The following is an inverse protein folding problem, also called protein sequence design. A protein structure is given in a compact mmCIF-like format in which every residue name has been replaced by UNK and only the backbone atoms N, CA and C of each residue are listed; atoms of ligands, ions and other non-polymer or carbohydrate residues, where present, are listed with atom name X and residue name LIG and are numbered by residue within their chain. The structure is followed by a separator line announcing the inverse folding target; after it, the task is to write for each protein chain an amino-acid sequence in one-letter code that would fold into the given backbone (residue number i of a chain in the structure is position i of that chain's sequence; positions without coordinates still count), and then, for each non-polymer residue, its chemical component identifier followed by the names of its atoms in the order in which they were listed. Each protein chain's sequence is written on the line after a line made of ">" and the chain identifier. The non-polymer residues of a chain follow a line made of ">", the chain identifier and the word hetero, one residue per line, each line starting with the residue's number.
data_IF_537443212484
#
_entry.id   IF_537443212484
#
_cell.length_a   1.000
_cell.length_b   1.000
_cell.length_c   1.000
_cell.angle_alpha   90.00
_cell.angle_beta   90.00
_cell.angle_gamma   90.00
#
_symmetry.space_group_name_H-M   'P 1'
#
loop_
_entity.id
_entity.type
_entity.pdbx_description
1 polymer ?
#
# COMPACT_ATOMS: atom_id res chain seq x y z
N UNK A 1 18.55 -4.20 -1.37
CA UNK A 1 19.20 -4.36 -0.56
C UNK A 1 20.34 -3.74 -0.15
N UNK A 2 20.89 -2.96 -1.48
CA UNK A 2 21.69 -1.92 -1.68
C UNK A 2 21.25 -0.60 -1.14
N UNK A 3 19.65 -0.57 -1.70
CA UNK A 3 19.36 0.85 -1.25
C UNK A 3 19.03 0.66 -0.07
N UNK A 4 18.87 -0.16 0.93
CA UNK A 4 18.59 0.01 2.33
C UNK A 4 19.79 0.20 3.28
N UNK A 5 21.13 0.27 2.35
CA UNK A 5 22.27 0.02 3.29
C UNK A 5 22.76 -1.07 3.73
N UNK A 6 22.07 -2.27 3.53
CA UNK A 6 22.04 -3.79 3.71
C UNK A 6 23.40 -4.09 3.59
N UNK A 7 23.72 -3.90 2.21
CA UNK A 7 25.02 -4.59 1.46
C UNK A 7 25.67 -3.49 0.76
N UNK A 8 26.81 -3.44 0.99
CA UNK A 8 27.73 -2.37 0.39
C UNK A 8 28.54 -2.89 -0.75
N UNK A 9 28.61 -2.07 -1.78
CA UNK A 9 29.26 -2.86 -2.87
C UNK A 9 30.46 -3.34 -2.79
N UNK A 10 30.69 -4.45 -2.66
CA UNK A 10 32.08 -5.31 -2.66
C UNK A 10 32.23 -6.68 -3.33
N UNK A 11 33.05 -7.52 -2.37
CA UNK A 11 33.46 -8.81 -3.30
C UNK A 11 31.74 -10.20 -3.64
N UNK A 12 31.71 -9.59 -2.33
CA UNK A 12 30.85 -10.72 -2.00
C UNK A 12 28.80 -10.19 -2.63
N UNK A 13 28.57 -9.06 -2.94
CA UNK A 13 27.49 -8.21 -3.95
C UNK A 13 27.78 -8.59 -5.25
N UNK A 14 28.77 -8.80 -5.65
CA UNK A 14 29.51 -8.97 -7.42
C UNK A 14 28.76 -10.22 -7.49
N UNK A 15 28.84 -11.46 -6.29
CA UNK A 15 29.03 -13.12 -6.06
C UNK A 15 27.46 -13.05 -5.95
N UNK A 16 26.68 -12.32 -5.09
CA UNK A 16 25.07 -12.48 -5.16
C UNK A 16 24.49 -12.24 -6.36
N UNK A 17 24.69 -10.92 -6.88
CA UNK A 17 24.44 -10.31 -8.24
C UNK A 17 24.92 -11.45 -9.63
N UNK A 18 25.81 -12.54 -9.57
CA UNK A 18 26.32 -13.31 -10.90
C UNK A 18 25.44 -14.11 -10.40
N UNK A 19 25.03 -14.69 -8.76
CA UNK A 19 24.46 -16.16 -8.78
C UNK A 19 22.73 -15.61 -9.06
N UNK A 20 22.32 -14.48 -9.21
CA UNK A 20 20.95 -14.03 -9.38
C UNK A 20 20.81 -13.69 -10.94
N UNK A 21 21.50 -13.41 -11.39
CA UNK A 21 21.50 -13.71 -13.11
C UNK A 21 21.87 -14.85 -13.61
N UNK A 22 22.35 -16.01 -12.74
CA UNK A 22 22.50 -17.75 -13.09
C UNK A 22 21.56 -17.82 -12.70
N UNK A 23 20.38 -17.68 -12.35
CA UNK A 23 19.42 -18.25 -11.49
C UNK A 23 17.93 -17.88 -12.43
N UNK A 24 17.91 -16.79 -13.00
CA UNK A 24 17.28 -16.04 -13.64
C UNK A 24 17.91 -17.09 -15.37
N UNK A 25 18.79 -17.15 -15.74
CA UNK A 25 19.11 -17.83 -16.94
C UNK A 25 18.96 -18.94 -16.46
N UNK A 26 19.02 -19.90 -15.92
CA UNK A 26 18.83 -21.11 -15.63
C UNK A 26 16.74 -21.54 -15.47
N UNK A 27 16.02 -20.34 -14.72
CA UNK A 27 15.09 -20.71 -14.73
C UNK A 27 13.92 -21.12 -16.03
N UNK A 28 13.15 -22.13 -15.85
CA UNK A 28 12.36 -22.29 -16.95
C UNK A 28 11.54 -20.94 -17.10
N UNK A 29 10.85 -20.63 -15.73
CA UNK A 29 9.68 -19.51 -16.05
C UNK A 29 10.61 -18.84 -14.51
N UNK A 30 10.02 -17.13 -14.47
CA UNK A 30 10.26 -16.16 -13.25
C UNK A 30 9.39 -15.39 -13.36
N UNK A 31 9.14 -15.22 -12.16
CA UNK A 31 7.61 -14.34 -12.09
C UNK A 31 8.31 -13.01 -10.59
N UNK A 32 7.66 -11.96 -11.54
CA UNK A 32 7.44 -10.72 -10.66
C UNK A 32 6.50 -9.95 -10.08
N UNK A 33 6.58 -9.58 -9.18
CA UNK A 33 5.39 -8.56 -8.17
C UNK A 33 5.09 -7.55 -8.89
N UNK A 34 5.93 -6.78 -9.34
CA UNK A 34 6.25 -5.78 -9.72
C UNK A 34 6.44 -5.65 -11.62
N UNK A 35 6.19 -4.44 -12.23
CA UNK A 35 6.52 -4.50 -13.47
C UNK A 35 8.38 -4.02 -13.22
N UNK A 36 8.66 -3.56 -12.85
CA UNK A 36 9.69 -2.91 -12.20
C UNK A 36 10.84 -4.37 -12.30
N UNK A 37 10.41 -5.18 -11.47
CA UNK A 37 10.78 -6.51 -10.88
C UNK A 37 10.60 -7.22 -12.55
N UNK A 38 9.85 -7.24 -13.37
CA UNK A 38 9.63 -7.99 -14.31
C UNK A 38 10.97 -7.68 -15.19
N UNK A 39 11.08 -6.03 -15.38
CA UNK A 39 11.74 -5.46 -16.08
C UNK A 39 13.43 -6.29 -16.18
N UNK A 40 13.66 -6.20 -14.76
CA UNK A 40 14.65 -5.84 -13.82
C UNK A 40 14.93 -7.84 -14.55
N UNK A 41 14.34 -8.72 -14.63
CA UNK A 41 14.85 -10.40 -14.68
C UNK A 41 14.96 -10.30 -16.17
N UNK A 42 14.31 -9.48 -17.05
CA UNK A 42 14.06 -9.73 -18.26
C UNK A 42 15.43 -8.58 -18.89
N UNK A 43 15.93 -8.28 -17.96
CA UNK A 43 17.63 -7.27 -18.69
C UNK A 43 18.39 -8.05 -18.06
N UNK A 44 18.43 -9.20 -16.99
CA UNK A 44 19.46 -9.91 -16.43
C UNK A 44 19.24 -11.14 -16.91
N UNK A 45 18.53 -11.68 -18.12
CA UNK A 45 18.32 -13.03 -18.86
C UNK A 45 17.31 -14.23 -18.53
N UNK A 46 16.68 -13.62 -17.83
CA UNK A 46 14.99 -14.21 -17.96
C UNK A 46 14.30 -14.63 -18.75
N UNK A 47 13.90 -15.36 -19.72
CA UNK A 47 13.39 -15.69 -20.81
C UNK A 47 11.75 -15.47 -20.69
N UNK A 48 11.61 -16.49 -19.92
CA UNK A 48 9.75 -16.49 -19.60
C UNK A 48 9.74 -15.79 -18.28
N UNK A 49 9.45 -14.38 -18.38
CA UNK A 49 8.99 -13.86 -17.03
C UNK A 49 7.49 -13.31 -17.45
N UNK A 50 6.97 -13.55 -15.79
CA UNK A 50 5.61 -13.43 -16.02
C UNK A 50 5.14 -12.19 -14.64
N UNK A 51 4.53 -11.47 -15.31
CA UNK A 51 4.09 -10.79 -14.17
C UNK A 51 2.89 -11.00 -13.32
N UNK A 52 3.33 -11.52 -11.87
CA UNK A 52 2.60 -12.17 -10.89
C UNK A 52 2.05 -10.92 -9.69
N UNK A 53 1.28 -10.22 -10.03
CA UNK A 53 1.17 -8.86 -8.91
C UNK A 53 0.53 -9.40 -7.89
N UNK A 54 0.65 -8.87 -6.42
CA UNK A 54 -0.53 -8.85 -5.78
C UNK A 54 -1.45 -8.73 -6.41
N UNK A 55 -2.44 -9.25 -5.17
CA UNK A 55 -3.97 -9.26 -5.54
C UNK A 55 -4.84 -9.46 -3.85
N UNK A 56 -5.93 -9.60 -4.34
CA UNK A 56 -6.52 -9.78 -3.06
C UNK A 56 -7.61 -10.53 -3.43
N UNK A 57 -8.31 -11.22 -2.08
CA UNK A 57 -9.48 -12.14 -2.27
C UNK A 57 -10.87 -11.05 -2.32
N UNK A 58 -11.58 -10.54 -2.81
CA UNK A 58 -12.16 -9.06 -2.64
C UNK A 58 -14.25 -10.17 -1.95
N UNK A 59 -13.98 -11.72 -2.06
CA UNK A 59 -14.86 -12.12 -1.13
C UNK A 59 -14.84 -11.96 0.20
N UNK A 60 -13.73 -11.67 0.98
CA UNK A 60 -13.18 -11.46 2.35
C UNK A 60 -14.16 -10.26 3.02
N UNK A 61 -14.01 -9.30 1.82
CA UNK A 61 -14.65 -8.21 2.45
C UNK A 61 -15.89 -8.26 2.04
N UNK A 62 -17.21 -7.83 2.86
CA UNK A 62 -18.43 -7.64 2.75
C UNK A 62 -18.32 -6.19 1.76
N UNK A 63 -19.58 -6.01 0.90
CA UNK A 63 -19.53 -5.24 0.23
C UNK A 63 -19.85 -3.42 0.70
N UNK A 64 -19.22 -2.89 1.48
CA UNK A 64 -19.32 -1.63 1.61
C UNK A 64 -20.07 -0.74 0.77
N UNK A 65 -21.42 -0.32 1.47
CA UNK A 65 -22.24 0.87 0.24
C UNK A 65 -20.84 1.91 1.28
N UNK A 66 -20.96 2.52 0.00
CA UNK A 66 -20.00 4.35 0.35
C UNK A 66 -20.84 4.82 1.69
N UNK A 67 -20.33 4.99 2.59
CA UNK A 67 -20.97 5.81 3.72
C UNK A 67 -21.11 7.43 3.55
N UNK A 68 -22.02 7.83 3.27
CA UNK A 68 -22.43 9.47 3.62
C UNK A 68 -21.62 9.93 4.58
N UNK A 69 -20.63 10.84 3.95
CA UNK A 69 -19.54 11.40 5.01
C UNK A 69 -20.27 12.39 5.90
N UNK A 70 -20.51 11.44 6.81
CA UNK A 70 -20.60 12.15 8.68
C UNK A 70 -19.19 12.41 9.20
N UNK A 71 -18.79 13.63 9.15
CA UNK A 71 -17.60 14.25 9.92
C UNK A 71 -17.06 13.91 11.26
N UNK A 72 -16.51 13.95 11.81
CA UNK A 72 -14.72 13.78 11.04
C UNK A 72 -14.80 12.14 10.07
N UNK A 73 -14.26 12.69 8.94
CA UNK A 73 -13.79 11.39 8.10
C UNK A 73 -12.86 10.47 8.77
N UNK A 74 -13.12 9.39 8.34
CA UNK A 74 -12.11 8.25 9.22
C UNK A 74 -11.21 7.46 8.14
N UNK A 75 -9.47 8.33 8.37
CA UNK A 75 -8.72 7.56 7.82
C UNK A 75 -8.17 6.58 8.97
N UNK A 76 -7.64 5.51 7.81
CA UNK A 76 -7.13 4.32 8.46
C UNK A 76 -5.73 3.60 8.21
N UNK A 77 -5.26 3.32 8.91
CA UNK A 77 -3.42 2.54 8.60
C UNK A 77 -3.59 1.45 9.63
N UNK A 78 -3.22 0.46 8.52
CA UNK A 78 -3.10 -1.06 9.82
C UNK A 78 -2.04 -2.12 8.93
N UNK A 79 -1.22 -1.89 9.73
CA UNK A 79 0.14 -2.66 9.61
C UNK A 79 1.09 -2.13 10.53
N UNK A 80 2.46 -2.97 10.01
CA UNK A 80 3.52 -2.62 10.93
C UNK A 80 4.03 -1.38 10.76
N UNK A 81 3.96 -0.72 12.26
CA UNK A 81 4.88 0.62 12.82
C UNK A 81 6.52 0.82 12.31
N UNK A 82 6.79 0.87 11.34
CA UNK A 82 8.30 0.80 11.15
C UNK A 82 9.21 1.85 10.42
N UNK A 83 10.35 1.93 10.29
CA UNK A 83 10.65 3.52 9.38
C UNK A 83 10.41 3.47 8.37
N UNK A 84 10.39 2.45 7.20
CA UNK A 84 9.96 2.70 6.21
C UNK A 84 8.29 3.05 5.81
N UNK A 85 7.63 2.75 6.65
CA UNK A 85 6.38 3.67 6.56
C UNK A 85 6.39 4.91 7.01
N UNK A 86 6.84 5.22 8.15
CA UNK A 86 7.25 6.88 8.46
C UNK A 86 5.35 7.22 9.17
N UNK A 87 5.12 6.42 9.83
CA UNK A 87 3.57 6.60 10.47
C UNK A 87 3.96 8.11 11.69
N UNK A 88 5.10 8.05 12.50
CA UNK A 88 5.51 8.23 13.62
C UNK A 88 5.45 9.98 13.16
N UNK A 89 6.17 10.06 12.07
CA UNK A 89 6.39 11.25 11.43
C UNK A 89 4.98 12.22 10.63
N UNK A 90 4.26 10.95 10.18
CA UNK A 90 3.07 11.68 9.87
C UNK A 90 2.20 12.07 11.06
N UNK A 91 1.81 11.64 11.82
CA UNK A 91 1.07 12.20 13.05
C UNK A 91 1.55 13.64 13.90
N UNK A 92 3.26 13.23 14.19
CA UNK A 92 3.42 14.97 14.00
C UNK A 92 3.16 15.61 13.33
N UNK A 93 3.60 15.93 12.15
CA UNK A 93 3.45 16.92 11.20
C UNK A 93 1.70 16.96 10.73
N UNK A 94 0.69 16.27 10.74
CA UNK A 94 -0.73 17.07 10.71
C UNK A 94 -1.51 16.71 12.07
N UNK A 95 -2.57 17.96 12.15
CA UNK A 95 -3.16 17.61 13.38
C UNK A 95 -4.48 17.88 12.19
N UNK A 96 -5.15 15.99 12.59
CA UNK A 96 -6.29 15.78 11.51
C UNK A 96 -7.58 16.66 12.39
N UNK A 97 -7.48 16.79 13.05
CA UNK A 97 -9.13 17.25 13.70
C UNK A 97 -9.28 18.87 12.89
N UNK A 98 -8.20 19.44 12.86
CA UNK A 98 -8.51 21.21 11.95
C UNK A 98 -8.65 20.71 10.55
N UNK A 99 -8.45 19.40 10.47
CA UNK A 99 -9.01 19.20 8.60
C UNK A 99 -10.09 18.40 8.45
N UNK A 100 -10.90 18.46 10.18
CA UNK A 100 -12.18 17.70 9.88
C UNK A 100 -11.62 16.29 9.50
N UNK A 101 -11.30 15.67 9.91
CA UNK A 101 -10.56 13.76 9.89
C UNK A 101 -10.30 13.71 11.12
N UNK A 102 -10.28 11.88 11.47
CA UNK A 102 -9.88 11.20 12.96
C UNK A 102 -8.32 10.48 11.97
N UNK A 103 -7.20 10.04 12.68
CA UNK A 103 -6.62 9.36 11.98
C UNK A 103 -6.70 7.96 13.26
N UNK A 104 -7.48 6.68 12.28
CA UNK A 104 -7.23 5.58 13.47
C UNK A 104 -5.88 4.45 13.09
N UNK A 105 -5.12 4.07 13.89
CA UNK A 105 -4.11 4.03 13.34
C UNK A 105 -3.97 2.25 14.15
N UNK A 106 -4.12 1.23 13.77
CA UNK A 106 -3.79 -0.67 13.68
C UNK A 106 -2.49 -0.88 13.61
N UNK A 107 -1.44 -1.58 14.46
CA UNK A 107 -0.06 -2.06 14.32
C UNK A 107 0.11 -2.23 15.49
N UNK A 108 1.76 -2.44 15.31
CA UNK A 108 2.82 -2.54 16.58
C UNK A 108 3.74 -2.63 15.46
N UNK A 109 5.29 -2.04 16.06
CA UNK A 109 6.49 -1.77 15.36
C UNK A 109 7.53 -1.04 15.97
N UNK A 110 8.58 -0.46 15.36
CA UNK A 110 9.56 0.11 15.87
C UNK A 110 9.23 1.68 16.37
N UNK A 111 7.98 2.42 15.76
CA UNK A 111 7.12 3.68 15.78
C UNK A 111 6.51 3.25 16.90
N UNK A 112 5.94 2.58 17.71
CA UNK A 112 4.74 2.48 18.72
C UNK A 112 5.04 3.51 19.42
N UNK A 113 6.25 3.16 20.70
CA UNK A 113 5.92 3.87 21.09
C UNK A 113 6.26 5.55 21.32
N UNK A 114 6.99 6.06 20.29
CA UNK A 114 6.47 7.04 19.78
C UNK A 114 5.32 7.99 19.38
N UNK A 115 4.54 7.03 18.89
CA UNK A 115 2.87 7.41 18.39
C UNK A 115 2.16 7.67 19.91
N UNK A 116 2.71 6.78 20.26
CA UNK A 116 1.70 6.88 21.68
C UNK A 116 2.14 7.91 22.92
N UNK A 117 3.35 7.77 22.59
CA UNK A 117 3.67 9.15 23.51
C UNK A 117 3.43 10.57 22.61
N UNK A 118 3.14 10.82 21.80
CA UNK A 118 2.83 11.81 20.84
C UNK A 118 1.56 12.02 20.88
N UNK A 119 0.67 11.07 21.07
CA UNK A 119 -0.94 11.20 21.32
C UNK A 119 -1.13 11.57 22.34
N UNK A 120 -0.53 11.02 23.60
CA UNK A 120 -0.97 11.79 25.02
C UNK A 120 0.03 13.34 25.47
N UNK A 121 0.57 13.32 24.37
CA UNK A 121 1.05 14.86 24.22
C UNK A 121 0.04 15.92 23.65
N UNK A 122 -0.64 15.74 22.58
CA UNK A 122 -1.63 16.04 21.95
C UNK A 122 -2.95 15.23 21.32
N UNK A 123 -3.80 15.38 22.22
CA UNK A 123 -4.94 14.23 22.64
C UNK A 123 -5.94 15.27 21.82
N UNK A 124 -5.77 16.67 21.35
CA UNK A 124 -6.96 17.12 20.39
C UNK A 124 -6.79 17.02 18.77
N UNK A 125 -5.51 16.44 18.33
CA UNK A 125 -5.14 16.09 17.07
C UNK A 125 -5.92 15.63 16.68
N UNK A 126 -6.39 14.58 16.78
CA UNK A 126 -7.79 13.71 16.27
C UNK A 126 -6.62 12.33 15.74
N UNK A 127 -6.19 11.61 16.64
CA UNK A 127 -5.02 10.54 16.48
C UNK A 127 -5.53 9.65 17.50
N UNK A 128 -5.92 8.44 16.78
CA UNK A 128 -6.61 7.12 17.61
C UNK A 128 -5.62 5.98 17.39
N UNK A 129 -4.73 5.26 18.99
CA UNK A 129 -4.38 4.13 18.44
C UNK A 129 -4.91 2.60 19.17
N UNK A 130 -5.48 1.83 18.34
CA UNK A 130 -6.09 0.31 18.62
C UNK A 130 -5.25 -0.52 18.77
N UNK A 131 -3.73 -0.41 19.02
CA UNK A 131 -2.85 -1.73 18.72
C UNK A 131 -2.75 -2.10 17.98
N UNK A 132 -2.74 -3.83 18.21
CA UNK A 132 -2.97 -5.06 17.35
C UNK A 132 -4.02 -5.29 16.78
N UNK A 133 -4.57 -5.83 15.69
CA UNK A 133 -5.76 -6.53 15.41
C UNK A 133 -5.53 -7.75 14.66
N UNK A 134 -6.41 -8.78 15.01
CA UNK A 134 -5.93 -9.76 13.98
C UNK A 134 -6.66 -9.76 12.73
N UNK A 135 -5.88 -10.95 11.70
CA UNK A 135 -6.45 -10.61 10.20
C UNK A 135 -7.33 -10.59 10.06
N UNK A 136 -8.34 -11.35 10.74
CA UNK A 136 -9.99 -11.68 10.66
C UNK A 136 -10.39 -10.36 10.82
N UNK A 137 -10.60 -9.62 11.91
CA UNK A 137 -11.73 -8.88 12.42
C UNK A 137 -11.05 -7.52 11.51
N UNK A 138 -9.79 -6.96 11.36
CA UNK A 138 -8.96 -5.84 10.23
C UNK A 138 -10.00 -5.52 8.71
N UNK A 139 -10.68 -6.53 8.42
CA UNK A 139 -12.07 -6.38 7.50
C UNK A 139 -13.09 -5.53 8.12
N UNK A 140 -13.57 -5.67 9.45
CA UNK A 140 -14.23 -4.78 9.81
C UNK A 140 -14.07 -3.33 10.13
N UNK A 141 -12.55 -3.59 11.05
CA UNK A 141 -12.03 -2.28 10.95
C UNK A 141 -12.42 -1.22 9.57
N UNK A 142 -11.69 -1.77 8.69
CA UNK A 142 -11.38 -1.02 7.24
C UNK A 142 -13.38 -0.79 7.21
N UNK A 143 -14.12 -1.30 7.23
CA UNK A 143 -15.57 -1.01 6.68
C UNK A 143 -16.24 0.16 7.97
N UNK A 144 -15.55 0.17 8.49
CA UNK A 144 -15.90 1.50 9.23
C UNK A 144 -15.07 3.08 9.10
N UNK A 145 -13.90 2.62 7.91
CA UNK A 145 -13.32 3.99 7.50
C UNK A 145 -13.81 4.82 6.67
N UNK A 146 -13.24 5.34 6.07
CA UNK A 146 -13.59 6.36 4.77
C UNK A 146 -12.77 6.34 3.69
N UNK A 147 -10.99 6.25 3.99
CA UNK A 147 -10.42 6.68 3.61
C UNK A 147 -8.96 5.39 4.37
N UNK A 148 -7.74 5.03 3.11
CA UNK A 148 -7.00 4.29 3.86
C UNK A 148 -5.65 4.67 3.69
N UNK A 149 -4.34 5.12 4.49
CA UNK A 149 -3.57 5.47 4.52
C UNK A 149 -2.72 4.24 3.87
N UNK A 150 -1.75 4.56 2.92
CA UNK A 150 -0.68 3.79 2.51
C UNK A 150 0.85 4.00 2.39
N UNK A 151 1.24 4.37 3.58
CA UNK A 151 2.58 5.11 3.59
C UNK A 151 3.74 4.21 3.18
N UNK A 152 5.17 4.65 2.15
CA UNK A 152 6.13 4.04 1.90
C UNK A 152 7.26 5.30 1.86
N UNK A 153 7.62 6.03 2.99
CA UNK A 153 8.98 6.98 3.00
C UNK A 153 10.21 7.10 2.49
N UNK A 154 10.44 5.20 2.48
CA UNK A 154 11.48 5.04 2.27
C UNK A 154 11.10 4.08 0.32
N UNK A 155 11.45 4.68 -0.45
CA UNK A 155 11.84 3.69 -1.67
C UNK A 155 12.34 2.81 -2.12
N UNK A 156 12.16 1.30 -2.15
CA UNK A 156 12.17 -0.01 -2.21
C UNK A 156 11.75 -0.52 -3.24
N UNK A 157 12.89 -0.77 -4.56
CA UNK A 157 13.08 -1.09 -5.90
C UNK A 157 11.80 -2.18 -5.81
N UNK A 158 11.31 -2.19 -6.71
CA UNK A 158 9.97 -3.58 -6.75
C UNK A 158 9.08 -3.44 -5.91
N UNK A 159 8.88 -2.51 -4.69
CA UNK A 159 7.92 -3.16 -3.88
C UNK A 159 6.59 -2.17 -4.03
N UNK A 160 5.24 -3.01 -3.97
CA UNK A 160 4.20 -2.61 -4.15
C UNK A 160 3.93 -3.03 -2.67
N UNK A 161 3.22 -2.01 -1.99
CA UNK A 161 2.26 -2.21 -0.49
C UNK A 161 1.42 -3.20 -0.40
N UNK A 162 1.21 -4.08 -0.22
CA UNK A 162 -0.29 -4.99 -0.19
C UNK A 162 -1.37 -4.21 0.48
N UNK A 163 -0.94 -3.44 1.17
CA UNK A 163 -2.10 -2.66 1.57
C UNK A 163 -3.18 -1.89 0.52
N UNK A 164 -2.26 -1.68 -0.56
CA UNK A 164 -3.10 -0.82 -1.76
C UNK A 164 -4.53 -2.01 -2.03
N UNK A 165 -4.31 -3.53 -2.16
CA UNK A 165 -5.09 -4.22 -2.58
C UNK A 165 -6.21 -4.69 -1.78
N UNK A 166 -5.89 -4.81 -0.48
CA UNK A 166 -6.84 -4.54 1.08
C UNK A 166 -7.50 -3.12 0.92
N UNK A 167 -7.51 -2.13 0.89
CA UNK A 167 -8.03 -0.75 0.77
C UNK A 167 -8.64 -1.24 -0.85
N UNK A 168 -8.20 -1.42 -1.64
CA UNK A 168 -9.45 -1.84 -2.90
C UNK A 168 -10.62 -2.86 -2.35
N UNK A 169 -10.33 -4.06 -2.20
CA UNK A 169 -11.47 -4.84 -1.74
C UNK A 169 -12.20 -4.14 -0.80
N UNK A 170 -12.09 -3.41 0.05
CA UNK A 170 -12.98 -2.62 1.40
C UNK A 170 -13.53 -1.59 0.50
N UNK A 171 -13.33 -1.40 -0.67
CA UNK A 171 -13.69 -0.04 -0.84
C UNK A 171 -13.28 1.44 -0.53
N UNK A 172 -11.81 1.52 -0.52
CA UNK A 172 -11.39 2.43 0.38
C UNK A 172 -10.15 3.08 -0.28
N UNK A 173 -10.84 4.68 -0.57
CA UNK A 173 -10.02 5.62 -1.51
C UNK A 173 -8.70 5.18 -0.83
N UNK A 174 -7.48 5.83 -1.20
CA UNK A 174 -6.09 5.54 -0.71
C UNK A 174 -5.71 6.39 -0.84
N UNK A 175 -5.26 7.53 0.61
CA UNK A 175 -4.09 8.38 1.02
C UNK A 175 -2.58 7.90 0.21
N UNK A 176 -1.88 7.50 -0.78
CA UNK A 176 -0.47 7.31 -0.91
C UNK A 176 0.40 7.92 -0.68
N UNK A 177 1.55 7.67 0.26
CA UNK A 177 2.91 8.63 0.04
C UNK A 177 3.80 7.79 0.05
N UNK A 178 4.62 8.29 -0.93
CA UNK A 178 5.86 7.55 -2.00
C UNK A 178 5.49 7.67 -3.35
N UNK A 179 6.65 6.92 -3.47
CA UNK A 179 6.98 6.97 -5.30
C UNK A 179 7.20 5.31 -5.79
N UNK A 180 6.97 5.14 -7.21
CA UNK A 180 7.23 4.50 -7.45
C UNK A 180 6.10 3.48 -8.16
N UNK A 181 5.99 2.04 -8.28
CA UNK A 181 4.54 1.44 -8.75
C UNK A 181 3.63 1.47 -8.44
N UNK A 182 3.52 1.64 -6.70
CA UNK A 182 2.43 1.48 -6.35
C UNK A 182 1.79 3.12 -6.21
N UNK A 183 2.35 4.22 -6.52
CA UNK A 183 1.96 5.22 -6.86
C UNK A 183 1.41 5.44 -7.85
N UNK A 184 2.13 4.75 -9.30
CA UNK A 184 1.80 4.79 -10.41
C UNK A 184 0.17 3.67 -10.24
N UNK A 185 0.24 2.73 -10.05
CA UNK A 185 -1.34 1.98 -9.69
C UNK A 185 -2.34 3.03 -8.85
N UNK A 186 -1.94 3.69 -7.77
CA UNK A 186 -3.31 4.52 -7.71
C UNK A 186 -3.76 5.33 -8.44
N UNK A 187 -2.63 6.23 -9.06
CA UNK A 187 -2.74 7.07 -10.13
C UNK A 187 -3.62 6.65 -11.31
N UNK A 188 -3.31 5.55 -12.09
CA UNK A 188 -3.58 5.29 -13.20
C UNK A 188 -4.78 4.44 -13.37
N UNK A 189 -5.32 4.04 -11.67
CA UNK A 189 -6.91 3.87 -11.54
C UNK A 189 -7.65 4.33 -11.04
N UNK A 190 -7.36 5.78 -10.48
CA UNK A 190 -8.10 6.64 -10.20
C UNK A 190 -8.84 6.16 -8.72
N UNK A 191 -7.73 6.05 -7.75
CA UNK A 191 -8.45 4.82 -6.54
C UNK A 191 -8.13 6.02 -5.15
N UNK A 192 -7.08 7.09 -5.60
CA UNK A 192 -6.83 7.67 -4.27
C UNK A 192 -6.36 8.93 -4.58
N UNK A 193 -5.44 9.22 -3.98
CA UNK A 193 -4.41 10.39 -4.22
C UNK A 193 -3.25 10.49 -3.73
N UNK A 194 -1.91 11.45 -4.10
CA UNK A 194 -0.80 10.55 -4.10
C UNK A 194 0.09 12.37 -3.09
N UNK A 195 0.82 11.68 -2.57
CA UNK A 195 1.77 12.77 -1.86
C UNK A 195 3.04 12.05 -1.54
N UNK A 196 4.16 13.26 -2.07
CA UNK A 196 5.71 12.42 -2.28
C UNK A 196 5.71 12.06 -0.86
N UNK A 197 7.11 11.25 -1.00
CA UNK A 197 7.64 10.87 0.24
C UNK A 197 7.88 11.93 1.46
N UNK A 198 7.52 12.17 2.60
CA UNK A 198 7.79 13.16 3.35
C UNK A 198 7.37 14.30 3.04
N UNK A 199 6.21 14.28 1.91
CA UNK A 199 5.53 15.58 1.70
C UNK A 199 4.10 15.61 2.37
N UNK A 200 4.45 16.13 4.18
CA UNK A 200 2.94 16.34 4.54
C UNK A 200 2.30 16.92 4.50
N UNK A 201 2.79 18.02 3.54
CA UNK A 201 1.86 19.21 3.26
C UNK A 201 0.95 19.01 2.54
N UNK A 202 1.56 18.39 1.21
CA UNK A 202 0.93 17.46 0.24
C UNK A 202 -0.18 16.30 0.57
N UNK A 203 0.20 15.82 1.43
CA UNK A 203 -0.64 14.52 1.92
C UNK A 203 -2.16 15.58 3.07
N UNK A 204 -1.82 16.17 3.86
CA UNK A 204 -2.38 17.43 4.18
C UNK A 204 -3.32 17.77 3.51
N UNK A 205 -2.84 18.72 2.68
CA UNK A 205 -4.23 19.12 1.71
C UNK A 205 -4.62 17.91 0.70
N UNK A 206 -3.82 16.88 0.18
CA UNK A 206 -5.16 15.74 -0.45
C UNK A 206 -6.17 15.40 0.69
N UNK A 207 -5.85 15.52 2.09
CA UNK A 207 -7.20 14.69 3.02
C UNK A 207 -7.87 15.97 3.03
N UNK A 208 -7.50 17.04 3.04
CA UNK A 208 -8.54 18.11 3.09
C UNK A 208 -9.05 18.55 2.08
N UNK A 209 -8.29 18.48 1.15
CA UNK A 209 -9.38 18.25 -0.31
C UNK A 209 -10.35 17.34 -0.79
N UNK A 210 -10.41 15.91 -0.14
CA UNK A 210 -11.26 14.97 -0.16
C UNK A 210 -12.43 15.13 0.71
N UNK A 211 -11.57 15.30 1.91
CA UNK A 211 -12.81 16.19 2.94
C UNK A 211 -14.12 16.73 2.59
N UNK A 212 -13.63 17.94 1.50
CA UNK A 212 -14.21 18.30 1.14
C UNK A 212 -15.39 18.26 -0.16
N UNK A 213 -14.86 17.24 -0.57
CA UNK A 213 -15.24 16.38 -2.36
C UNK A 213 -15.61 15.10 -2.08
N UNK A 214 -16.85 15.17 -1.22
CA UNK A 214 -17.48 13.56 -1.02
C UNK A 214 -17.85 12.69 -2.36
N UNK A 215 -18.23 13.50 -3.58
CA UNK A 215 -18.39 12.89 -4.66
C UNK A 215 -17.05 12.17 -5.32
N UNK A 216 -15.84 12.96 -5.13
CA UNK A 216 -14.68 12.60 -5.55
C UNK A 216 -14.41 11.66 -4.78
N UNK A 217 -14.64 11.13 -3.65
CA UNK A 217 -14.23 10.03 -2.69
C UNK A 217 -15.46 8.71 -3.03
N UNK A 218 -16.48 8.76 -3.53
CA UNK A 218 -17.67 7.93 -3.90
C UNK A 218 -16.70 7.42 -5.06
N UNK A 219 -16.45 7.88 -6.34
CA UNK A 219 -16.24 8.00 -7.40
C UNK A 219 -15.11 7.16 -7.06
N UNK A 220 -13.89 7.28 -6.67
CA UNK A 220 -12.46 6.42 -5.90
C UNK A 220 -12.63 4.86 -5.26
N UNK A 221 -14.05 5.22 -4.00
CA UNK A 221 -14.08 4.44 -3.77
C UNK A 221 -15.07 2.74 -4.83
N UNK A 222 -15.89 3.47 -5.39
CA UNK A 222 -16.10 2.35 -6.67
C UNK A 222 -14.90 2.11 -7.44
N UNK A 223 -14.07 2.84 -7.84
CA UNK A 223 -13.10 2.12 -8.52
C UNK A 223 -12.09 1.46 -8.15
N UNK A 224 -11.55 1.58 -6.91
CA UNK A 224 -11.45 0.39 -5.90
C UNK A 224 -12.05 -0.91 -5.97
N UNK A 225 -13.05 -1.05 -5.22
CA UNK A 225 -14.31 -2.21 -5.93
C UNK A 225 -13.79 -2.81 -6.79
N UNK A 226 -14.20 -2.16 -8.41
CA UNK A 226 -13.41 -2.59 -9.48
C UNK A 226 -12.17 -3.28 -9.91
N UNK A 227 -11.50 -2.59 -9.43
CA UNK A 227 -10.01 -2.85 -9.32
C UNK A 227 -9.96 -4.09 -8.63
N UNK A 228 -10.13 -4.72 -7.44
CA UNK A 228 -10.21 -4.92 -6.92
C UNK A 228 -10.81 -6.83 -7.49
N UNK A 229 -12.26 -6.33 -8.31
CA UNK A 229 -12.93 -7.68 -8.80
C UNK A 229 -12.42 -7.86 -9.71
N UNK A 230 -11.51 -7.07 -10.90
CA UNK A 230 -10.89 -7.03 -12.10
C UNK A 230 -9.56 -7.44 -11.90
N UNK A 231 -8.53 -6.43 -12.06
CA UNK A 231 -7.23 -6.82 -12.40
C UNK A 231 -6.32 -7.07 -11.47
N UNK A 232 -6.85 -7.08 -9.98
CA UNK A 232 -6.13 -7.30 -8.82
C UNK A 232 -6.79 -8.35 -8.03
N UNK A 233 -7.95 -9.07 -9.28
CA UNK A 233 -8.65 -10.23 -8.06
C UNK A 233 -7.71 -11.38 -8.12
N UNK A 234 -7.06 -11.94 -6.85
CA UNK A 234 -6.02 -13.02 -6.78
C UNK A 234 -6.83 -14.54 -7.52
N UNK A 235 -8.39 -14.92 -6.93
CA UNK A 235 -8.48 -15.90 -7.54
C UNK A 235 -8.41 -15.69 -9.15
N UNK A 236 -8.75 -14.51 -10.08
CA UNK A 236 -8.32 -14.77 -11.38
C UNK A 236 -6.99 -15.14 -11.69
N UNK A 237 -6.35 -14.11 -11.02
CA UNK A 237 -4.88 -13.95 -11.18
C UNK A 237 -3.63 -15.38 -11.04
N UNK A 238 -4.31 -16.53 -10.04
CA UNK A 238 -4.26 -17.70 -10.02
C UNK A 238 -4.47 -18.55 -11.36
N UNK A 239 -5.64 -18.84 -11.72
CA UNK A 239 -6.21 -19.37 -12.52
C UNK A 239 -5.62 -18.68 -13.95
N UNK A 240 -5.15 -17.20 -14.55
CA UNK A 240 -4.48 -16.95 -15.22
C UNK A 240 -3.04 -17.36 -15.27
N UNK A 241 -2.48 -17.30 -14.30
CA UNK A 241 -1.15 -18.16 -14.14
C UNK A 241 -0.93 -19.37 -14.56
N UNK A 242 -1.63 -20.03 -14.04
CA UNK A 242 -2.42 -21.55 -14.22
C UNK A 242 -2.33 -21.33 -15.78
N UNK A 243 -2.99 -21.51 -16.35
CA UNK A 243 -2.83 -20.97 -17.85
C UNK A 243 -1.95 -21.26 -18.78
N UNK A 244 -1.19 -19.82 -18.71
CA UNK A 244 0.32 -19.41 -18.17
C UNK A 244 1.23 -20.39 -18.14
N UNK A 245 1.49 -20.99 -16.96
CA UNK A 245 2.15 -22.47 -17.10
C UNK A 245 2.23 -23.37 -17.89
N UNK A 246 0.47 -23.85 -18.04
CA UNK A 246 0.24 -25.03 -18.98
C UNK A 246 1.11 -24.64 -20.67
N UNK A 247 1.41 -23.68 -21.35
CA UNK A 247 1.46 -23.30 -22.38
C UNK A 247 3.06 -23.00 -22.26
N UNK A 248 4.03 -22.70 -21.23
CA UNK A 248 5.15 -22.90 -21.21
C UNK A 248 5.90 -24.35 -20.51
N UNK A 249 5.08 -25.50 -20.35
CA UNK A 249 5.80 -26.43 -20.23
C UNK A 249 6.53 -27.22 -21.04
#
# INVERSE_FOLDING_TARGET
>A
AKELGAISEGRLYRILERLEHKIYRSAHICMGQSQEIVDHIAAHGGKNVYLFRNGVDPTRFETCEFKTTKRPIKLVYAGLLGFAQGVADICKSINFAEIGAEFHIYGAGGEQEEIEKYIQQHPDHGIVYHGVVTRQELPKHLQQAHLTLVPLVKNIYGAVPSKIYESMAAGLPIMFVGEGEGAKIVQENNIGLIANAKDYTMLRNNIQHIVSHPEEMKQMSNNCKICAQTKFNRPKQILDLHKYLLQHK
#
